data_IF_397532471002
#
_entry.id   IF_397532471002
#
_cell.length_a   1.000
_cell.length_b   1.000
_cell.length_c   1.000
_cell.angle_alpha   90.00
_cell.angle_beta   90.00
_cell.angle_gamma   90.00
#
_symmetry.space_group_name_H-M   'P 1'
#
loop_
_entity.id
_entity.type
_entity.pdbx_description
1 polymer ?
#
# COMPACT_ATOMS: atom_id res chain seq x y z
N UNK A 1 13.02 -12.26 -10.03
CA UNK A 1 12.59 -12.38 -11.73
C UNK A 1 13.51 -12.13 -12.84
N UNK A 2 14.84 -12.94 -12.75
CA UNK A 2 15.60 -13.13 -14.07
C UNK A 2 14.85 -13.68 -15.44
N UNK A 3 13.78 -14.01 -15.36
CA UNK A 3 12.96 -14.62 -16.47
C UNK A 3 11.98 -13.57 -16.78
N UNK A 4 11.65 -12.35 -16.01
CA UNK A 4 10.67 -11.29 -16.88
C UNK A 4 11.56 -10.12 -17.16
N UNK A 5 12.79 -9.67 -16.38
CA UNK A 5 13.87 -8.62 -16.09
C UNK A 5 15.39 -8.96 -16.62
N UNK A 6 16.23 -10.36 -17.15
CA UNK A 6 17.04 -10.67 -17.54
C UNK A 6 17.46 -9.97 -18.89
N UNK A 7 18.63 -10.69 -19.81
CA UNK A 7 18.87 -10.85 -20.76
C UNK A 7 18.02 -11.71 -21.90
N UNK A 8 17.31 -12.93 -21.36
CA UNK A 8 16.28 -13.38 -21.89
C UNK A 8 14.79 -12.30 -22.33
N UNK A 9 14.96 -12.19 -21.05
CA UNK A 9 13.61 -11.06 -21.54
C UNK A 9 13.04 -9.84 -22.55
N UNK A 10 13.95 -9.98 -23.27
CA UNK A 10 14.21 -9.30 -24.88
C UNK A 10 13.01 -9.96 -25.35
N UNK A 11 12.30 -8.88 -25.97
CA UNK A 11 11.06 -9.73 -27.04
C UNK A 11 10.00 -10.68 -26.41
N UNK A 12 10.29 -10.87 -24.70
CA UNK A 12 8.85 -11.69 -24.74
C UNK A 12 8.07 -10.64 -24.50
N UNK A 13 6.74 -11.28 -25.00
CA UNK A 13 5.45 -10.41 -25.32
C UNK A 13 4.47 -10.72 -23.42
N UNK A 14 3.82 -9.85 -22.71
CA UNK A 14 3.24 -10.20 -22.25
C UNK A 14 2.42 -11.43 -22.09
N UNK A 15 1.57 -11.62 -23.36
CA UNK A 15 0.61 -12.28 -23.47
C UNK A 15 1.41 -14.00 -23.40
N UNK A 16 2.43 -14.13 -23.42
CA UNK A 16 2.91 -15.43 -23.46
C UNK A 16 3.61 -16.13 -22.32
N UNK A 17 3.23 -14.97 -20.93
CA UNK A 17 3.72 -14.77 -19.69
C UNK A 17 2.87 -16.41 -18.97
N UNK A 18 1.60 -16.87 -19.29
CA UNK A 18 0.62 -17.62 -18.77
C UNK A 18 1.40 -18.60 -18.07
N UNK A 19 2.65 -19.42 -18.52
CA UNK A 19 3.03 -20.81 -18.25
C UNK A 19 4.64 -20.12 -17.23
N UNK A 20 4.71 -19.08 -16.91
CA UNK A 20 5.00 -18.36 -16.01
C UNK A 20 4.32 -18.21 -14.41
N UNK A 21 3.24 -17.95 -14.90
CA UNK A 21 2.07 -17.47 -13.96
C UNK A 21 1.80 -18.81 -13.81
N UNK A 22 1.63 -20.09 -14.30
CA UNK A 22 1.13 -21.26 -13.37
C UNK A 22 2.63 -21.75 -12.58
N UNK A 23 3.86 -21.58 -13.00
CA UNK A 23 4.54 -21.71 -12.37
C UNK A 23 4.99 -21.33 -10.97
N UNK A 24 4.76 -19.57 -11.01
CA UNK A 24 4.63 -18.83 -10.08
C UNK A 24 3.69 -19.41 -8.65
N UNK A 25 2.41 -19.96 -9.00
CA UNK A 25 1.09 -20.61 -8.51
C UNK A 25 1.49 -21.76 -7.55
N UNK A 26 2.12 -22.41 -8.40
CA UNK A 26 2.69 -24.02 -7.95
C UNK A 26 3.70 -23.97 -7.12
N UNK A 27 4.61 -22.89 -7.46
CA UNK A 27 5.86 -22.63 -6.29
C UNK A 27 5.36 -21.86 -5.03
N UNK A 28 4.17 -21.00 -5.30
CA UNK A 28 3.74 -20.14 -4.07
C UNK A 28 2.63 -21.82 -3.16
N UNK A 29 1.64 -22.77 -3.41
CA UNK A 29 1.61 -23.81 -3.20
C UNK A 29 2.82 -24.67 -2.46
N UNK A 30 3.64 -24.94 -3.50
CA UNK A 30 4.73 -25.70 -3.09
C UNK A 30 5.49 -24.84 -1.23
N UNK A 31 5.29 -24.21 -1.43
CA UNK A 31 6.30 -22.98 0.13
C UNK A 31 5.36 -23.46 1.08
N UNK A 32 3.76 -23.22 1.17
CA UNK A 32 2.57 -23.51 1.91
C UNK A 32 2.65 -24.26 2.35
N UNK A 33 2.87 -25.87 1.54
CA UNK A 33 3.00 -27.13 1.97
C UNK A 33 4.08 -27.55 2.84
N UNK A 34 5.05 -26.97 2.72
CA UNK A 34 6.55 -27.38 2.95
C UNK A 34 7.21 -26.07 2.49
N UNK A 35 7.01 -25.00 3.89
CA UNK A 35 8.05 -24.06 3.69
C UNK A 35 9.56 -24.35 4.68
N UNK A 36 9.91 -25.49 4.69
CA UNK A 36 11.14 -25.87 4.86
C UNK A 36 12.21 -25.50 4.00
N UNK A 37 11.60 -25.40 2.63
CA UNK A 37 12.29 -25.18 1.34
C UNK A 37 12.85 -23.98 1.59
N UNK A 38 12.41 -22.93 2.33
CA UNK A 38 12.78 -21.81 2.53
C UNK A 38 13.19 -21.89 3.80
N UNK A 39 13.22 -22.02 5.14
CA UNK A 39 13.24 -22.11 6.46
C UNK A 39 13.99 -22.95 6.94
N UNK A 40 14.74 -24.17 6.15
CA UNK A 40 15.41 -25.36 6.87
C UNK A 40 16.99 -24.53 6.71
N UNK A 41 17.89 -25.08 7.38
CA UNK A 41 19.49 -24.52 6.99
C UNK A 41 20.03 -25.43 5.77
N UNK A 42 19.19 -26.41 5.42
CA UNK A 42 19.61 -26.92 4.33
C UNK A 42 19.15 -26.66 3.23
N UNK A 43 17.92 -25.83 3.49
CA UNK A 43 17.34 -25.13 1.76
C UNK A 43 17.68 -25.17 0.78
N UNK A 44 18.10 -25.33 -0.03
CA UNK A 44 18.88 -25.14 -1.25
C UNK A 44 18.20 -23.86 -2.22
N UNK A 45 18.54 -23.44 -2.99
CA UNK A 45 17.95 -22.80 -3.67
C UNK A 45 17.29 -23.62 -5.19
N UNK A 46 17.59 -24.69 -5.74
CA UNK A 46 17.29 -25.36 -6.47
C UNK A 46 15.83 -25.59 -6.34
N UNK A 47 15.23 -25.76 -4.92
CA UNK A 47 14.06 -26.14 -4.42
C UNK A 47 12.95 -24.82 -3.93
N UNK A 48 13.98 -24.04 -3.39
CA UNK A 48 13.54 -22.79 -2.67
C UNK A 48 13.31 -22.01 -4.02
N UNK A 49 13.80 -21.48 -4.90
CA UNK A 49 13.78 -20.20 -5.58
C UNK A 49 12.68 -21.01 -6.81
N UNK A 50 12.22 -20.11 -7.46
CA UNK A 50 10.95 -20.20 -8.52
C UNK A 50 11.65 -20.66 -9.55
N UNK A 51 12.54 -20.03 -9.92
CA UNK A 51 13.66 -20.50 -11.13
C UNK A 51 14.73 -21.76 -11.21
N UNK A 52 14.86 -21.82 -9.70
CA UNK A 52 15.97 -23.24 -9.58
C UNK A 52 17.50 -22.56 -9.37
N UNK A 53 17.22 -21.20 -9.49
CA UNK A 53 18.91 -20.49 -9.64
C UNK A 53 18.91 -20.15 -7.99
N UNK A 54 20.81 -19.78 -8.33
CA UNK A 54 21.04 -19.49 -7.17
C UNK A 54 20.24 -18.17 -6.86
N UNK A 55 20.03 -17.97 -5.22
CA UNK A 55 19.35 -16.57 -4.13
C UNK A 55 19.94 -15.01 -4.80
N UNK A 56 19.36 -14.21 -5.45
CA UNK A 56 19.88 -13.15 -5.86
C UNK A 56 20.62 -12.69 -4.42
N UNK A 57 20.22 -12.74 -3.17
CA UNK A 57 20.76 -12.44 -2.29
C UNK A 57 20.86 -13.71 -1.43
N UNK A 58 22.02 -14.23 -1.14
CA UNK A 58 21.96 -15.65 -0.32
C UNK A 58 22.48 -15.07 1.15
N UNK A 59 23.42 -13.58 1.07
CA UNK A 59 23.44 -13.25 2.44
C UNK A 59 22.21 -12.60 3.49
N UNK A 60 21.37 -12.74 2.74
CA UNK A 60 20.24 -12.05 3.29
C UNK A 60 19.26 -13.36 3.86
N UNK A 61 19.58 -14.58 3.10
CA UNK A 61 18.65 -16.23 3.45
C UNK A 61 19.77 -16.61 4.89
N UNK A 62 20.67 -16.19 4.78
CA UNK A 62 21.91 -16.56 6.07
C UNK A 62 21.48 -16.04 7.40
N UNK A 63 21.56 -14.50 6.88
CA UNK A 63 20.94 -13.66 8.23
C UNK A 63 19.43 -14.19 8.66
N UNK A 64 18.33 -14.48 7.88
CA UNK A 64 17.19 -15.02 8.20
C UNK A 64 17.28 -16.18 9.14
N UNK A 65 17.97 -17.21 8.19
CA UNK A 65 18.19 -18.74 9.00
C UNK A 65 19.15 -18.19 10.64
N UNK A 66 19.89 -17.37 10.60
CA UNK A 66 21.17 -16.98 11.88
C UNK A 66 19.55 -16.27 12.94
N UNK A 67 18.45 -15.93 12.51
CA UNK A 67 17.13 -15.60 13.40
C UNK A 67 16.76 -15.77 14.12
N UNK A 68 16.47 -17.42 12.64
CA UNK A 68 14.87 -18.38 13.05
C UNK A 68 14.67 -18.46 14.48
N UNK A 69 15.88 -19.35 15.39
CA UNK A 69 15.65 -19.63 16.55
C UNK A 69 14.85 -18.58 17.40
N UNK A 70 14.72 -17.01 17.42
CA UNK A 70 14.15 -15.91 18.03
C UNK A 70 13.00 -15.50 17.30
N UNK A 71 12.63 -16.06 16.49
CA UNK A 71 11.01 -16.18 15.81
C UNK A 71 10.38 -16.87 15.62
N UNK A 72 9.94 -16.76 16.68
CA UNK A 72 8.62 -18.05 16.81
C UNK A 72 7.69 -17.91 15.75
N UNK A 73 7.25 -17.21 15.13
CA UNK A 73 6.17 -16.76 14.48
C UNK A 73 6.42 -17.03 12.65
N UNK A 74 7.93 -16.79 12.51
CA UNK A 74 8.40 -16.73 11.09
C UNK A 74 7.56 -17.59 10.29
N UNK A 75 7.79 -19.42 10.64
CA UNK A 75 6.94 -19.82 9.85
C UNK A 75 5.69 -19.80 9.39
N UNK A 76 4.61 -19.37 10.28
CA UNK A 76 3.28 -18.72 10.09
C UNK A 76 3.49 -18.01 8.81
N UNK A 77 3.95 -17.06 9.71
CA UNK A 77 4.28 -15.75 8.49
C UNK A 77 4.75 -15.33 7.35
N UNK A 78 5.06 -17.10 6.75
CA UNK A 78 5.72 -17.25 5.68
C UNK A 78 4.72 -17.86 5.31
N UNK A 79 4.10 -18.52 5.86
CA UNK A 79 3.16 -19.22 5.23
C UNK A 79 1.44 -18.36 4.92
N UNK A 80 1.37 -17.78 5.73
CA UNK A 80 0.45 -17.29 5.40
C UNK A 80 0.83 -15.53 4.47
N UNK A 81 1.74 -15.33 3.97
CA UNK A 81 2.77 -14.75 3.12
C UNK A 81 2.07 -15.32 1.49
N UNK A 82 2.44 -16.54 1.26
CA UNK A 82 2.34 -17.40 0.19
C UNK A 82 0.89 -17.24 -0.14
N UNK A 83 0.07 -18.12 1.13
CA UNK A 83 -1.71 -17.67 1.00
C UNK A 83 -2.06 -16.45 0.23
N UNK A 84 -1.71 -15.31 1.45
CA UNK A 84 -2.22 -14.46 0.59
C UNK A 84 -1.88 -13.93 -1.06
N UNK A 85 -0.40 -14.68 -1.34
CA UNK A 85 0.63 -14.28 -2.39
C UNK A 85 -0.38 -14.91 -3.35
N UNK A 86 -0.90 -16.45 -3.77
CA UNK A 86 -1.52 -17.34 -4.11
C UNK A 86 -2.57 -16.98 -4.66
N UNK A 87 -3.37 -16.10 -3.08
CA UNK A 87 -5.05 -15.75 -3.62
C UNK A 87 -5.11 -14.80 -4.54
N UNK A 88 -3.82 -14.10 -4.37
CA UNK A 88 -3.60 -12.48 -5.36
C UNK A 88 -3.37 -13.06 -6.79
N UNK A 89 -2.96 -13.85 -6.84
CA UNK A 89 -2.17 -14.17 -8.07
C UNK A 89 -3.21 -15.00 -8.57
N UNK A 90 -4.27 -15.79 -8.33
CA UNK A 90 -5.05 -16.04 -9.20
C UNK A 90 -6.13 -15.16 -10.03
N UNK A 91 -6.02 -13.76 -8.85
CA UNK A 91 -7.07 -13.46 -9.51
C UNK A 91 -6.44 -12.30 -10.22
N UNK A 92 -5.23 -12.11 -10.68
CA UNK A 92 -4.12 -11.30 -11.29
C UNK A 92 -4.23 -12.49 -12.62
N UNK A 93 -3.79 -13.50 -12.55
CA UNK A 93 -3.50 -15.07 -13.85
C UNK A 93 -5.13 -14.86 -14.40
N UNK A 94 -6.57 -14.46 -14.21
CA UNK A 94 -7.28 -14.93 -14.79
C UNK A 94 -7.67 -14.73 -15.98
N UNK A 95 -6.63 -13.50 -16.70
CA UNK A 95 -7.09 -13.62 -17.96
C UNK A 95 -5.97 -14.25 -19.04
N UNK A 96 -5.08 -15.39 -18.18
CA UNK A 96 -4.48 -16.49 -19.05
C UNK A 96 -5.00 -17.31 -19.03
N UNK A 97 -6.16 -17.77 -18.28
CA UNK A 97 -7.17 -18.66 -18.69
C UNK A 97 -7.22 -19.35 -19.57
N UNK A 98 -7.52 -20.94 -19.86
CA UNK A 98 -8.04 -21.67 -21.21
C UNK A 98 -8.90 -21.14 -22.00
N UNK A 99 -9.90 -20.50 -21.19
CA UNK A 99 -11.30 -19.58 -22.16
C UNK A 99 -10.88 -18.49 -22.69
N UNK A 100 -9.64 -17.93 -21.86
CA UNK A 100 -9.38 -16.41 -21.96
C UNK A 100 -9.21 -15.66 -24.05
N UNK A 101 -9.32 -14.76 -23.61
CA UNK A 101 -9.10 -13.82 -25.05
C UNK A 101 -7.65 -14.30 -25.59
N UNK A 102 -6.45 -14.15 -24.78
CA UNK A 102 -4.96 -14.18 -25.04
C UNK A 102 -4.57 -16.26 -25.05
N UNK A 103 -5.74 -16.76 -24.50
CA UNK A 103 -5.60 -18.19 -24.82
C UNK A 103 -5.84 -18.37 -26.17
N UNK A 104 -7.30 -17.84 -26.46
CA UNK A 104 -7.74 -18.15 -27.99
C UNK A 104 -6.98 -17.28 -28.90
N UNK A 105 -6.09 -16.30 -29.07
CA UNK A 105 -5.03 -15.39 -29.55
C UNK A 105 -4.78 -16.60 -30.47
N UNK A 106 -4.44 -16.30 -31.84
CA UNK A 106 -3.06 -16.97 -32.68
C UNK A 106 -1.58 -16.02 -32.41
N UNK A 107 -0.88 -17.05 -32.67
CA UNK A 107 0.33 -16.50 -32.36
C UNK A 107 0.49 -14.96 -33.10
N UNK A 108 -0.31 -15.03 -34.07
CA UNK A 108 0.49 -13.68 -34.83
C UNK A 108 -0.96 -12.13 -34.21
N UNK A 109 -1.85 -12.68 -33.74
CA UNK A 109 -2.49 -11.69 -33.18
C UNK A 109 -1.67 -11.33 -31.61
N UNK A 110 -1.22 -12.44 -30.96
CA UNK A 110 -0.37 -11.91 -29.67
C UNK A 110 0.87 -11.26 -30.23
N UNK A 111 1.30 -11.55 -31.41
CA UNK A 111 2.47 -10.19 -31.78
C UNK A 111 2.33 -9.41 -32.56
N UNK A 112 0.83 -9.31 -32.55
CA UNK A 112 0.28 -7.67 -33.03
C UNK A 112 -0.05 -7.08 -32.16
N UNK A 113 -0.53 -8.11 -31.23
CA UNK A 113 -0.84 -7.31 -29.41
C UNK A 113 0.27 -6.66 -28.61
N UNK A 114 1.73 -6.99 -28.96
CA UNK A 114 2.92 -7.18 -27.82
C UNK A 114 2.29 -5.97 -27.12
N UNK A 115 2.99 -6.50 -26.24
CA UNK A 115 2.76 -5.63 -24.25
C UNK A 115 4.10 -6.07 -23.88
N UNK A 116 5.19 -4.85 -23.61
CA UNK A 116 5.56 -6.16 -22.80
C UNK A 116 5.20 -6.60 -21.27
N UNK A 117 6.34 -7.39 -20.86
CA UNK A 117 6.28 -8.46 -19.68
C UNK A 117 6.22 -7.91 -18.45
N UNK A 118 6.95 -6.36 -17.79
CA UNK A 118 6.57 -5.68 -17.21
C UNK A 118 5.96 -4.27 -17.67
N UNK A 119 5.60 -3.73 -16.49
CA UNK A 119 5.16 -2.23 -16.66
C UNK A 119 6.29 -1.38 -16.41
N UNK A 120 7.20 -1.75 -16.39
CA UNK A 120 8.36 -0.47 -16.42
C UNK A 120 8.57 0.37 -17.18
N UNK A 121 8.67 0.16 -18.62
CA UNK A 121 8.10 1.01 -19.59
C UNK A 121 7.20 2.29 -19.25
N UNK A 122 6.19 1.66 -18.88
CA UNK A 122 5.22 2.65 -18.78
C UNK A 122 5.33 3.65 -17.27
N UNK A 123 6.13 2.89 -16.07
CA UNK A 123 6.39 3.64 -15.05
C UNK A 123 7.62 4.87 -15.63
N UNK A 124 8.96 4.40 -16.32
CA UNK A 124 9.56 5.05 -17.01
C UNK A 124 8.82 5.85 -17.68
N UNK A 125 8.14 6.02 -18.59
CA UNK A 125 7.53 7.04 -19.42
C UNK A 125 6.79 7.79 -18.68
N UNK A 126 5.93 7.51 -17.23
CA UNK A 126 5.51 8.11 -16.26
C UNK A 126 6.47 9.39 -15.44
N UNK A 127 7.33 9.07 -15.33
CA UNK A 127 8.48 9.20 -14.88
C UNK A 127 9.27 10.36 -15.39
N UNK A 128 9.13 9.96 -16.98
CA UNK A 128 9.61 11.09 -17.94
C UNK A 128 8.95 12.20 -18.46
N UNK A 129 7.60 11.91 -18.33
CA UNK A 129 6.40 12.91 -18.40
C UNK A 129 6.49 13.54 -17.27
N UNK A 130 6.67 13.05 -15.60
CA UNK A 130 7.02 14.18 -14.63
C UNK A 130 7.75 15.17 -14.97
N UNK A 131 9.11 14.06 -15.07
CA UNK A 131 10.41 15.62 -15.31
C UNK A 131 9.83 16.47 -16.25
N UNK A 132 9.79 16.42 -17.53
CA UNK A 132 8.96 16.79 -18.35
C UNK A 132 7.95 18.48 -18.09
N UNK A 133 7.14 17.49 -17.30
CA UNK A 133 5.90 18.51 -16.75
C UNK A 133 6.69 19.77 -15.99
N UNK A 134 7.86 19.18 -15.29
CA UNK A 134 8.53 20.57 -14.15
C UNK A 134 9.31 21.42 -15.17
N UNK A 135 9.93 20.71 -15.88
CA UNK A 135 10.87 21.85 -16.39
C UNK A 135 10.01 22.46 -17.63
N UNK A 136 8.50 21.75 -18.34
CA UNK A 136 7.88 22.96 -19.15
C UNK A 136 6.16 22.31 -18.21
N UNK A 137 5.73 23.29 -17.83
CA UNK A 137 4.75 23.02 -17.00
C UNK A 137 3.28 23.45 -18.16
N UNK A 138 3.79 24.38 -18.61
CA UNK A 138 2.57 24.42 -19.91
C UNK A 138 2.57 24.25 -21.13
N UNK A 139 3.41 22.82 -21.00
CA UNK A 139 3.53 21.95 -22.05
C UNK A 139 2.26 21.18 -21.91
N UNK A 140 1.41 20.65 -23.19
CA UNK A 140 0.01 20.00 -23.66
C UNK A 140 0.38 18.53 -23.07
N UNK A 141 -0.45 17.84 -22.96
CA UNK A 141 -0.37 16.80 -22.82
C UNK A 141 0.40 15.91 -24.63
N UNK A 142 -0.77 16.42 -25.44
CA UNK A 142 -0.63 16.02 -26.76
C UNK A 142 0.69 16.59 -26.82
N UNK A 143 1.56 17.60 -26.82
CA UNK A 143 3.33 18.42 -27.13
C UNK A 143 3.84 16.78 -26.54
N UNK A 144 3.69 16.48 -25.46
CA UNK A 144 4.62 15.60 -24.49
C UNK A 144 4.56 14.05 -25.61
N UNK A 145 3.22 13.96 -26.06
CA UNK A 145 3.08 12.16 -27.09
C UNK A 145 4.08 12.70 -27.87
N UNK A 146 3.46 14.16 -28.70
CA UNK A 146 4.33 14.12 -29.89
C UNK A 146 5.68 13.81 -29.70
N UNK A 147 6.06 14.83 -28.95
CA UNK A 147 7.66 14.45 -28.73
C UNK A 147 8.37 13.03 -28.24
N UNK A 148 7.14 12.34 -27.83
CA UNK A 148 8.04 11.01 -26.90
C UNK A 148 7.43 10.02 -28.21
N UNK A 149 6.48 10.47 -29.30
CA UNK A 149 6.26 9.44 -30.50
C UNK A 149 7.41 9.49 -31.88
N UNK A 150 7.79 11.11 -31.62
CA UNK A 150 8.60 11.22 -32.98
C UNK A 150 10.11 10.72 -31.97
N UNK A 151 10.33 10.59 -31.02
CA UNK A 151 11.95 10.24 -30.68
C UNK A 151 11.81 8.60 -30.75
N UNK A 152 10.45 8.27 -30.46
CA UNK A 152 10.05 6.56 -30.21
C UNK A 152 10.35 5.72 -31.69
N UNK A 153 9.64 6.95 -32.70
CA UNK A 153 9.74 5.87 -34.05
C UNK A 153 10.38 6.61 -34.71
N UNK A 154 11.85 7.66 -34.29
CA UNK A 154 12.30 8.23 -34.99
C UNK A 154 12.18 9.03 -36.49
N UNK A 155 11.12 9.86 -35.93
CA UNK A 155 10.21 10.20 -36.78
C UNK A 155 11.13 11.34 -37.47
N UNK A 156 12.26 12.29 -37.06
CA UNK A 156 13.35 13.34 -37.73
C UNK A 156 13.71 12.49 -38.59
N UNK A 157 14.56 11.16 -39.05
CA UNK A 157 15.04 10.50 -39.88
C UNK A 157 13.95 10.42 -41.06
N UNK A 158 13.15 9.77 -40.35
CA UNK A 158 12.17 9.74 -41.39
C UNK A 158 11.47 11.35 -42.86
N UNK A 159 11.17 12.36 -42.08
CA UNK A 159 11.28 13.80 -42.08
C UNK A 159 11.92 14.05 -42.80
N UNK A 160 13.40 13.87 -43.15
CA UNK A 160 14.87 14.35 -43.53
C UNK A 160 14.92 13.26 -45.25
N UNK A 161 14.67 12.31 -44.84
CA UNK A 161 14.33 11.22 -46.19
C UNK A 161 13.55 11.45 -47.28
N UNK A 162 12.42 11.69 -46.30
CA UNK A 162 11.34 11.06 -47.59
C UNK A 162 10.11 12.74 -47.49
N UNK A 163 10.42 13.81 -46.73
CA UNK A 163 9.46 14.91 -47.27
C UNK A 163 10.17 15.76 -47.43
N UNK A 164 9.19 16.56 -48.70
CA UNK A 164 9.92 17.95 -49.25
C UNK A 164 9.89 19.15 -48.08
N UNK A 165 10.09 19.85 -48.92
CA UNK A 165 10.22 21.19 -48.41
C UNK A 165 8.65 21.97 -48.21
N UNK A 166 8.03 21.22 -49.24
CA UNK A 166 6.75 22.18 -49.18
C UNK A 166 5.30 21.00 -48.39
N UNK A 167 5.76 19.81 -48.56
CA UNK A 167 5.31 19.07 -47.41
C UNK A 167 5.20 19.32 -45.37
N UNK A 168 6.76 19.69 -45.41
CA UNK A 168 6.97 20.21 -44.33
C UNK A 168 6.15 21.59 -44.12
N UNK A 169 5.92 22.51 -45.33
CA UNK A 169 4.83 23.59 -44.92
C UNK A 169 3.59 22.97 -44.79
N UNK A 170 2.92 22.10 -45.63
CA UNK A 170 1.57 21.67 -44.77
C UNK A 170 1.56 20.98 -43.85
N UNK A 171 2.49 20.44 -43.45
CA UNK A 171 2.39 20.21 -42.10
C UNK A 171 2.57 20.90 -40.76
N UNK A 172 3.13 22.03 -41.14
CA UNK A 172 3.43 23.37 -40.01
C UNK A 172 2.07 24.11 -40.32
N UNK A 173 1.30 23.65 -41.44
CA UNK A 173 0.26 24.64 -41.51
C UNK A 173 -1.16 23.92 -40.68
N UNK A 174 -0.90 22.75 -40.69
CA UNK A 174 -1.78 21.46 -39.77
C UNK A 174 -1.87 21.58 -38.50
N UNK A 175 -0.60 21.72 -37.80
CA UNK A 175 -0.43 22.11 -36.41
C UNK A 175 -0.80 23.31 -36.27
N UNK A 176 -0.55 24.27 -36.88
CA UNK A 176 -1.46 25.97 -36.09
C UNK A 176 -3.07 25.45 -36.62
N UNK A 177 -3.71 24.70 -37.24
CA UNK A 177 -5.28 24.59 -37.60
C UNK A 177 -5.82 23.38 -36.02
N UNK A 178 -4.88 23.09 -35.56
CA UNK A 178 -5.16 21.46 -34.35
C UNK A 178 -4.91 22.77 -33.28
N UNK A 179 -3.66 23.40 -33.07
CA UNK A 179 -3.41 23.92 -32.31
C UNK A 179 -4.25 25.37 -31.68
N UNK A 180 -4.80 25.43 -32.82
CA UNK A 180 -6.25 26.23 -32.53
C UNK A 180 -7.29 26.23 -32.23
N UNK A 181 -7.47 24.89 -32.72
CA UNK A 181 -8.71 24.29 -32.27
C UNK A 181 -9.56 24.46 -30.54
N UNK A 182 -8.40 24.69 -29.78
CA UNK A 182 -8.69 24.85 -28.43
C UNK A 182 -8.99 23.53 -27.59
N UNK A 183 -8.28 22.31 -28.18
CA UNK A 183 -8.86 20.96 -27.77
C UNK A 183 -8.06 20.76 -26.49
N UNK A 184 -6.84 21.32 -25.86
CA UNK A 184 -6.13 21.61 -24.76
C UNK A 184 -6.72 22.14 -24.06
N UNK A 185 -7.28 23.54 -23.78
CA UNK A 185 -8.21 24.16 -23.45
C UNK A 185 -9.22 23.57 -22.94
N UNK A 186 -9.86 22.73 -23.62
CA UNK A 186 -11.44 21.84 -22.99
C UNK A 186 -10.97 20.93 -22.31
N UNK A 187 -9.59 20.30 -22.61
CA UNK A 187 -9.20 18.99 -21.57
C UNK A 187 -8.77 19.47 -20.32
N UNK A 188 -8.58 20.77 -20.23
CA UNK A 188 -7.83 21.64 -19.19
C UNK A 188 -8.97 21.92 -18.16
N UNK A 189 -10.01 22.16 -18.67
CA UNK A 189 -11.33 22.58 -18.03
C UNK A 189 -11.84 21.50 -17.69
N UNK A 190 -12.29 20.52 -18.13
CA UNK A 190 -12.80 19.30 -18.28
C UNK A 190 -12.03 18.35 -17.18
N UNK A 191 -10.55 18.30 -16.81
CA UNK A 191 -10.04 17.95 -15.99
C UNK A 191 -9.87 18.83 -14.64
N UNK A 192 -10.24 20.30 -14.39
CA UNK A 192 -10.19 20.86 -13.62
C UNK A 192 -11.60 20.86 -13.04
N UNK A 193 -12.95 20.82 -14.03
CA UNK A 193 -14.31 20.22 -13.06
C UNK A 193 -14.45 18.72 -12.72
N UNK A 194 -13.22 18.27 -13.03
CA UNK A 194 -13.72 16.68 -11.99
C UNK A 194 -12.72 17.10 -11.14
N UNK A 195 -11.60 17.46 -10.68
CA UNK A 195 -10.65 17.64 -9.49
C UNK A 195 -11.66 18.00 -8.84
N UNK A 196 -12.61 19.17 -8.83
CA UNK A 196 -13.40 19.95 -8.10
C UNK A 196 -14.64 19.10 -7.25
N UNK A 197 -15.13 18.83 -8.30
CA UNK A 197 -15.67 17.60 -8.20
C UNK A 197 -15.76 16.25 -7.02
N UNK A 198 -14.59 15.57 -7.39
CA UNK A 198 -13.52 14.61 -6.44
C UNK A 198 -13.15 15.41 -4.92
N UNK A 199 -13.01 16.66 -4.90
CA UNK A 199 -12.37 17.52 -4.17
C UNK A 199 -13.68 17.77 -3.13
N UNK A 200 -15.12 18.05 -3.64
CA UNK A 200 -16.21 18.33 -3.17
C UNK A 200 -16.31 17.11 -2.70
N UNK A 201 -16.66 15.84 -3.01
CA UNK A 201 -17.10 14.48 -2.86
C UNK A 201 -16.21 14.64 -1.54
N UNK A 202 -15.00 14.44 -1.72
CA UNK A 202 -13.46 14.34 -0.30
C UNK A 202 -14.34 15.36 0.94
N UNK A 203 -14.22 16.31 0.60
CA UNK A 203 -14.82 17.19 1.40
C UNK A 203 -15.89 16.58 2.29
N UNK A 204 -17.06 16.34 1.64
CA UNK A 204 -17.91 15.73 2.14
C UNK A 204 -18.00 14.53 2.73
N UNK A 205 -16.86 13.22 2.30
CA UNK A 205 -16.80 12.50 2.89
C UNK A 205 -15.81 12.52 4.46
N UNK A 206 -14.88 13.93 4.66
CA UNK A 206 -14.46 14.19 5.83
C UNK A 206 -14.99 14.61 6.68
N UNK A 207 -16.66 15.47 6.52
CA UNK A 207 -17.24 16.20 7.43
C UNK A 207 -18.16 15.15 7.79
N UNK A 208 -18.74 14.16 6.84
CA UNK A 208 -19.37 12.96 7.78
C UNK A 208 -18.41 12.23 8.79
N UNK A 209 -17.32 11.62 8.17
CA UNK A 209 -16.34 11.02 9.16
C UNK A 209 -15.82 12.11 10.45
N UNK A 210 -15.98 13.49 10.48
CA UNK A 210 -15.67 14.34 11.59
C UNK A 210 -16.71 14.52 12.07
N UNK A 211 -17.86 14.76 11.87
CA UNK A 211 -19.24 14.34 12.48
C UNK A 211 -19.77 13.26 13.37
N UNK A 212 -19.62 11.53 12.57
CA UNK A 212 -18.93 10.83 13.49
C UNK A 212 -18.39 10.58 14.40
N UNK A 213 -17.14 11.50 14.34
CA UNK A 213 -16.27 11.20 15.67
C UNK A 213 -16.23 12.20 16.52
N UNK A 214 -17.08 12.99 15.80
CA UNK A 214 -17.65 14.08 17.47
C UNK A 214 -18.86 13.70 17.76
N UNK A 215 -19.52 13.34 17.37
CA UNK A 215 -20.54 12.29 17.97
C UNK A 215 -19.94 11.50 19.36
N UNK A 216 -19.12 10.31 18.38
CA UNK A 216 -18.65 9.35 19.18
C UNK A 216 -18.09 9.82 20.81
N UNK A 217 -17.25 11.12 20.60
CA UNK A 217 -16.45 11.92 21.50
C UNK A 217 -17.38 12.21 22.71
N UNK A 218 -18.77 13.13 22.29
CA UNK A 218 -19.50 13.62 23.10
C UNK A 218 -20.29 12.03 24.02
N UNK A 219 -20.47 11.13 23.03
CA UNK A 219 -20.92 9.48 23.88
C UNK A 219 -19.29 9.20 25.01
N UNK A 220 -18.74 9.65 24.41
CA UNK A 220 -17.60 9.27 25.42
C UNK A 220 -17.50 9.52 26.52
N UNK A 221 -17.52 11.02 26.07
CA UNK A 221 -17.33 11.69 27.61
C UNK A 221 -18.59 12.27 28.36
N UNK A 222 -19.71 12.06 27.69
CA UNK A 222 -20.96 11.76 28.79
C UNK A 222 -20.87 10.12 29.99
N UNK A 223 -19.69 9.08 29.45
CA UNK A 223 -19.76 7.78 30.21
C UNK A 223 -19.56 8.49 31.63
N UNK A 224 -19.62 8.13 33.03
CA UNK A 224 -19.35 7.71 34.22
C UNK A 224 -18.05 7.02 33.92
N UNK A 225 -16.74 6.98 34.53
CA UNK A 225 -15.89 5.53 34.19
C UNK A 225 -16.15 4.98 35.69
N UNK A 226 -15.87 3.72 35.45
CA UNK A 226 -16.43 2.94 36.25
C UNK A 226 -15.11 2.77 37.17
N UNK A 227 -14.92 3.14 38.40
CA UNK A 227 -13.49 3.62 39.77
C UNK A 227 -13.31 2.08 40.19
N UNK A 228 -14.51 1.26 40.05
CA UNK A 228 -14.02 0.44 41.41
C UNK A 228 -13.93 -0.98 40.97
N UNK A 229 -12.48 -1.27 41.09
CA UNK A 229 -11.55 -2.78 40.25
C UNK A 229 -12.39 -4.04 41.02
N UNK A 230 -12.88 -4.00 42.19
CA UNK A 230 -13.46 -5.30 42.79
C UNK A 230 -14.66 -5.56 42.05
N UNK A 231 -15.05 -4.34 42.36
CA UNK A 231 -16.84 -4.36 41.59
C UNK A 231 -16.83 -5.16 40.05
N UNK A 232 -15.73 -4.60 39.57
CA UNK A 232 -15.75 -5.13 37.97
C UNK A 232 -15.33 -6.40 37.87
N UNK A 233 -14.60 -7.00 38.19
CA UNK A 233 -14.27 -8.35 38.42
C UNK A 233 -15.20 -9.36 39.17
N UNK A 234 -16.42 -9.40 40.33
CA UNK A 234 -17.34 -9.61 40.64
C UNK A 234 -18.31 -9.59 39.57
N UNK A 235 -18.83 -8.38 39.09
CA UNK A 235 -20.14 -8.50 38.21
C UNK A 235 -19.80 -8.00 37.02
N UNK A 236 -19.35 -8.73 35.66
CA UNK A 236 -18.61 -7.35 34.65
C UNK A 236 -19.58 -7.39 33.73
N UNK A 237 -20.05 -5.82 33.26
CA UNK A 237 -20.49 -5.29 32.55
C UNK A 237 -20.58 -6.10 31.18
N UNK A 238 -21.68 -5.52 30.17
CA UNK A 238 -21.67 -6.44 28.70
C UNK A 238 -20.59 -5.60 28.29
N UNK A 239 -20.23 -6.43 27.28
CA UNK A 239 -18.86 -6.31 25.96
C UNK A 239 -18.94 -5.23 25.58
N UNK A 240 -20.04 -4.14 25.38
CA UNK A 240 -20.15 -3.30 24.74
C UNK A 240 -19.93 -1.75 25.43
N UNK A 241 -20.48 -1.85 26.52
CA UNK A 241 -20.14 -1.50 28.19
C UNK A 241 -18.71 -1.19 28.34
N UNK A 242 -18.00 -2.35 28.27
CA UNK A 242 -16.33 -2.47 28.51
C UNK A 242 -15.74 -1.66 27.14
N UNK A 243 -16.39 -1.84 26.01
CA UNK A 243 -15.63 -1.00 25.12
C UNK A 243 -15.46 0.54 25.28
N UNK A 244 -16.75 1.04 25.72
CA UNK A 244 -17.17 2.17 25.82
C UNK A 244 -16.11 3.09 27.22
N UNK A 245 -15.91 1.70 28.27
CA UNK A 245 -15.10 2.43 29.43
C UNK A 245 -13.71 2.54 29.03
N UNK A 246 -13.26 1.77 28.30
CA UNK A 246 -12.12 1.19 27.26
C UNK A 246 -11.77 2.83 26.84
N UNK A 247 -12.79 2.92 26.05
CA UNK A 247 -12.24 4.37 25.22
C UNK A 247 -12.60 5.90 26.13
N UNK A 248 -13.01 5.76 27.25
CA UNK A 248 -12.73 7.01 28.30
C UNK A 248 -12.12 6.96 28.65
N UNK A 249 -11.30 5.60 29.42
CA UNK A 249 -10.01 5.66 30.12
C UNK A 249 -9.13 5.79 28.93
N UNK A 250 -9.25 5.78 27.66
CA UNK A 250 -8.18 6.03 26.42
C UNK A 250 -8.55 7.72 26.02
N UNK A 251 -8.87 8.59 26.78
CA UNK A 251 -8.61 9.84 26.53
C UNK A 251 -7.62 10.14 27.46
N UNK A 252 -7.61 10.26 28.41
CA UNK A 252 -6.64 10.29 29.66
C UNK A 252 -5.53 9.71 29.48
N UNK A 253 -5.55 8.24 29.17
CA UNK A 253 -4.54 7.21 29.34
C UNK A 253 -4.11 6.46 28.12
N UNK A 254 -2.55 7.19 27.51
CA UNK A 254 -2.20 6.31 26.50
C UNK A 254 -2.48 4.81 26.38
N UNK A 255 -1.88 4.47 27.66
CA UNK A 255 -1.58 2.60 27.75
C UNK A 255 -2.60 1.99 27.46
N UNK A 256 -3.84 2.42 27.74
CA UNK A 256 -5.00 1.64 27.24
C UNK A 256 -4.99 1.28 25.68
N UNK A 257 -5.17 0.09 25.43
CA UNK A 257 -5.01 -0.63 24.28
C UNK A 257 -6.10 -0.42 23.69
N UNK A 258 -5.71 -0.40 22.53
CA UNK A 258 -7.03 -0.55 21.30
C UNK A 258 -7.78 -1.67 20.95
N UNK A 259 -9.06 -1.37 21.20
CA UNK A 259 -10.18 -2.69 21.03
C UNK A 259 -9.25 -3.91 19.56
N UNK A 260 -9.04 -3.53 19.10
CA UNK A 260 -8.26 -4.64 17.75
C UNK A 260 -7.32 -5.70 18.69
N UNK A 261 -6.60 -4.98 19.77
CA UNK A 261 -6.00 -5.76 20.79
C UNK A 261 -6.41 -6.41 22.12
N UNK A 262 -7.37 -5.97 22.28
CA UNK A 262 -8.15 -6.52 23.71
C UNK A 262 -9.57 -7.25 22.63
N UNK A 263 -10.01 -8.36 22.34
CA UNK A 263 -10.88 -9.07 21.70
C UNK A 263 -11.74 -9.90 22.25
N UNK A 264 -10.87 -10.37 23.56
CA UNK A 264 -11.96 -11.56 24.52
C UNK A 264 -12.32 -10.36 25.61
N UNK A 265 -13.59 -10.92 26.52
CA UNK A 265 -14.22 -10.12 27.29
C UNK A 265 -13.17 -10.05 28.46
N UNK A 266 -12.76 -11.12 29.08
CA UNK A 266 -11.39 -11.27 30.13
C UNK A 266 -10.35 -10.00 29.79
N UNK A 267 -9.74 -10.28 28.06
CA UNK A 267 -8.51 -9.23 27.80
C UNK A 267 -8.93 -8.01 28.30
N UNK A 268 -10.45 -7.55 28.02
CA UNK A 268 -10.98 -6.10 28.28
C UNK A 268 -11.11 -6.11 30.04
N UNK A 269 -11.50 -6.98 30.68
CA UNK A 269 -11.87 -6.55 32.01
C UNK A 269 -10.33 -6.53 32.55
N UNK A 270 -9.30 -6.89 31.97
CA UNK A 270 -7.54 -7.09 32.23
C UNK A 270 -7.24 -5.75 32.21
N UNK A 271 -7.80 -5.28 31.09
CA UNK A 271 -7.42 -3.58 30.47
C UNK A 271 -7.98 -2.85 31.09
N UNK A 272 -9.19 -2.89 31.65
CA UNK A 272 -9.89 -1.84 32.58
C UNK A 272 -9.42 -1.83 33.65
N UNK A 273 -9.11 -2.58 34.52
CA UNK A 273 -8.25 -3.03 35.64
C UNK A 273 -7.10 -2.08 35.59
N UNK A 274 -6.32 -2.64 35.07
CA UNK A 274 -5.27 -2.08 34.58
C UNK A 274 -5.23 -0.56 34.78
N UNK A 275 -6.00 0.03 33.45
CA UNK A 275 -6.61 1.39 33.38
C UNK A 275 -6.85 2.00 35.18
N UNK A 276 -7.95 1.15 35.47
CA UNK A 276 -8.53 1.96 37.01
C UNK A 276 -7.16 1.87 37.85
N UNK A 277 -6.61 1.13 37.97
CA UNK A 277 -5.26 0.69 39.21
C UNK A 277 -4.12 2.37 38.72
N UNK A 278 -3.79 2.44 37.52
CA UNK A 278 -3.14 3.90 37.11
C UNK A 278 -3.57 4.82 37.15
N UNK A 279 -4.96 4.91 37.03
CA UNK A 279 -5.51 6.07 37.60
C UNK A 279 -5.58 7.04 38.74
N UNK A 280 -6.12 5.80 40.15
CA UNK A 280 -5.77 6.05 41.07
C UNK A 280 -4.24 6.21 41.84
N UNK A 281 -3.47 5.33 41.09
CA UNK A 281 -2.17 5.88 41.71
C UNK A 281 -1.35 6.96 41.11
N UNK A 282 -1.98 7.66 40.06
CA UNK A 282 -2.04 9.10 39.68
C UNK A 282 -2.56 10.27 40.53
N UNK A 283 -4.13 9.42 40.68
CA UNK A 283 -5.14 10.27 42.00
C UNK A 283 -3.66 10.91 43.50
N UNK A 284 -3.25 9.61 43.95
CA UNK A 284 -2.29 9.66 44.88
C UNK A 284 -0.95 10.23 44.77
N UNK A 285 -0.05 10.09 43.98
CA UNK A 285 0.81 10.99 43.64
C UNK A 285 0.64 12.77 43.25
N UNK A 286 -0.98 13.15 43.20
CA UNK A 286 -1.04 14.51 43.24
C UNK A 286 -1.34 15.15 44.47
N UNK A 287 -1.81 14.51 45.40
CA UNK A 287 -2.39 14.72 46.73
C UNK A 287 -1.05 14.89 47.68
N UNK A 288 -0.08 14.44 47.38
CA UNK A 288 1.32 14.61 48.32
C UNK A 288 2.00 15.55 48.58
N UNK A 289 1.91 16.80 47.38
CA UNK A 289 3.16 17.54 46.81
C UNK A 289 2.11 18.97 47.47
N UNK A 290 0.95 18.58 48.22
CA UNK A 290 0.24 20.00 48.77
C UNK A 290 0.50 20.20 50.86
N UNK A 291 1.35 19.41 51.28
CA UNK A 291 1.43 19.27 52.64
C UNK A 291 2.84 19.22 52.95
N UNK A 292 3.89 20.22 52.42
CA UNK A 292 5.07 20.73 53.05
C UNK A 292 5.51 22.05 52.55
N UNK A 293 4.62 23.25 53.34
CA UNK A 293 5.08 24.01 53.71
C UNK A 293 4.29 24.89 55.06
N UNK A 294 5.03 24.70 56.13
CA UNK A 294 5.17 25.23 57.02
C UNK A 294 6.25 25.12 58.10
N UNK A 295 7.01 26.72 57.75
CA UNK A 295 8.10 26.80 58.99
C UNK A 295 7.89 27.35 60.52
N UNK A 296 7.85 26.42 61.31
CA UNK A 296 7.36 27.49 63.03
C UNK A 296 8.47 28.42 63.17
N UNK A 297 8.03 29.23 64.04
CA UNK A 297 8.29 30.52 64.59
C UNK A 297 9.21 30.03 64.93
N UNK A 298 10.54 31.05 66.18
CA UNK A 298 11.07 31.29 67.51
C UNK A 298 12.73 30.41 67.31
N UNK A 299 13.90 31.16 68.25
CA UNK A 299 13.76 32.11 68.47
C UNK A 299 15.44 32.21 68.77
N UNK A 300 16.00 33.37 69.09
CA UNK A 300 17.44 33.32 69.68
C UNK A 300 18.51 33.80 68.66
N UNK A 301 19.05 34.86 68.69
CA UNK A 301 19.58 35.92 69.91
C UNK A 301 19.42 37.07 69.24
#
# INVERSE_FOLDING_TARGET
MRQVRGAGAVGTNNCDLGPLHDKVLVHCKTIITNPDLLLSLDASYETGSLDGEQWQRPDGMYAVWALMPKLPHLRSIVIAFFEGAAETWLRFITEYGPDSRIASASAAERQRAYLPPTNDVNEGALGTMRIASRHAPNSTLESQNARTMYRKNNTGAFISKCLSPADQAYLRHKAREMDSSGAARKRRTEQAEYDDADASQKRKRREVLSDRRAEKRIKIRGIQPMRDSEALQKSPPNNRELDLQLESYRMHDTEVPKKKFVGHKLEKIAALVAAIDRYHAGQQSSHGDVQTQHPAANGEN
#
